data_IF_844580910935
#
_entry.id   IF_844580910935
#
_cell.length_a   1.000
_cell.length_b   1.000
_cell.length_c   1.000
_cell.angle_alpha   90.00
_cell.angle_beta   90.00
_cell.angle_gamma   90.00
#
_symmetry.space_group_name_H-M   'P 1'
#
loop_
_entity.id
_entity.type
_entity.pdbx_description
1 polymer ?
2 non-polymer ?
3 water ?
#
# COMPACT_ATOMS: atom_id res chain seq x y z
N UNK A 1 6.93 18.44 -4.68
CA UNK A 1 7.19 17.11 -5.24
C UNK A 1 7.35 16.07 -4.15
N UNK A 2 6.96 14.83 -4.42
CA UNK A 2 7.17 13.73 -3.49
C UNK A 2 8.21 12.78 -4.09
N UNK A 3 9.30 12.56 -3.37
CA UNK A 3 10.29 11.58 -3.77
C UNK A 3 9.96 10.24 -3.13
N UNK A 4 9.88 9.18 -3.93
CA UNK A 4 9.58 7.85 -3.42
C UNK A 4 10.79 6.94 -3.69
N UNK A 5 11.34 6.36 -2.62
CA UNK A 5 12.35 5.32 -2.70
C UNK A 5 11.76 4.01 -2.20
N UNK A 6 12.06 2.90 -2.88
CA UNK A 6 11.66 1.57 -2.44
C UNK A 6 12.94 0.74 -2.32
N UNK A 7 13.05 -0.02 -1.22
CA UNK A 7 14.20 -0.88 -0.99
C UNK A 7 13.72 -2.33 -0.90
N UNK A 8 14.33 -3.21 -1.69
CA UNK A 8 13.81 -4.56 -1.84
C UNK A 8 14.93 -5.47 -2.29
N UNK A 9 14.80 -6.75 -1.95
CA UNK A 9 15.71 -7.73 -2.54
C UNK A 9 15.16 -8.27 -3.85
N UNK A 10 13.97 -7.84 -4.25
CA UNK A 10 13.41 -8.16 -5.57
C UNK A 10 13.04 -6.89 -6.30
N UNK A 11 14.02 -6.02 -6.57
CA UNK A 11 13.70 -4.72 -7.18
C UNK A 11 12.88 -4.79 -8.46
N UNK A 12 12.99 -5.88 -9.24
CA UNK A 12 12.27 -5.99 -10.50
C UNK A 12 10.77 -6.11 -10.30
N UNK A 13 10.34 -6.63 -9.14
CA UNK A 13 8.92 -6.68 -8.83
C UNK A 13 8.31 -5.28 -8.79
N UNK A 14 9.10 -4.24 -8.57
CA UNK A 14 8.57 -2.88 -8.57
C UNK A 14 8.58 -2.25 -9.96
N UNK A 15 8.76 -3.03 -11.02
CA UNK A 15 8.72 -2.46 -12.36
C UNK A 15 7.43 -1.72 -12.71
N UNK A 16 6.23 -2.18 -12.34
CA UNK A 16 5.03 -1.41 -12.70
C UNK A 16 4.99 -0.04 -12.06
N UNK A 17 5.73 0.16 -10.98
CA UNK A 17 5.65 1.39 -10.20
C UNK A 17 5.90 2.63 -11.05
N UNK A 18 6.49 2.48 -12.25
CA UNK A 18 6.64 3.60 -13.17
C UNK A 18 5.34 3.97 -13.87
N UNK A 19 4.34 3.09 -13.86
CA UNK A 19 3.05 3.36 -14.49
C UNK A 19 1.90 3.14 -13.52
N UNK A 29 6.73 17.04 -12.92
CA UNK A 29 7.58 17.35 -11.79
C UNK A 29 6.86 17.23 -10.45
N UNK A 30 6.08 16.16 -10.29
CA UNK A 30 5.29 15.99 -9.09
C UNK A 30 5.77 14.82 -8.23
N UNK A 31 6.30 13.76 -8.83
CA UNK A 31 6.67 12.55 -8.10
C UNK A 31 7.91 11.98 -8.76
N UNK A 32 8.79 11.41 -7.96
CA UNK A 32 9.99 10.74 -8.42
C UNK A 32 10.02 9.39 -7.73
N UNK A 33 10.39 8.33 -8.46
CA UNK A 33 10.47 6.99 -7.91
C UNK A 33 11.82 6.39 -8.24
N UNK A 34 12.44 5.73 -7.26
CA UNK A 34 13.69 5.01 -7.46
C UNK A 34 13.62 3.74 -6.63
N UNK A 35 14.02 2.62 -7.21
CA UNK A 35 14.00 1.33 -6.53
C UNK A 35 15.44 0.93 -6.27
N UNK A 36 15.73 0.43 -5.08
CA UNK A 36 17.09 0.06 -4.72
C UNK A 36 17.15 -1.41 -4.33
N UNK A 37 18.27 -2.06 -4.64
CA UNK A 37 18.51 -3.43 -4.19
C UNK A 37 19.19 -3.41 -2.82
N UNK A 38 18.53 -4.01 -1.82
CA UNK A 38 19.08 -4.04 -0.47
C UNK A 38 20.44 -4.72 -0.41
N UNK A 39 20.65 -5.74 -1.25
CA UNK A 39 21.94 -6.43 -1.29
C UNK A 39 23.08 -5.50 -1.71
N UNK A 40 22.80 -4.28 -2.17
CA UNK A 40 23.87 -3.32 -2.45
C UNK A 40 24.52 -2.81 -1.17
N UNK A 41 23.87 -2.96 -0.02
CA UNK A 41 24.46 -2.57 1.26
C UNK A 41 24.96 -3.78 2.05
N UNK A 42 25.20 -4.90 1.38
CA UNK A 42 25.90 -6.01 2.01
C UNK A 42 27.37 -5.91 1.67
N UNK A 43 28.17 -6.62 2.45
CA UNK A 43 29.62 -6.59 2.27
C UNK A 43 30.23 -7.98 2.21
N UNK A 44 29.42 -9.03 2.32
CA UNK A 44 29.90 -10.40 2.30
C UNK A 44 29.70 -11.02 0.92
N UNK A 45 30.48 -12.07 0.65
CA UNK A 45 30.37 -12.78 -0.63
C UNK A 45 28.96 -13.33 -0.82
N UNK A 46 28.28 -13.70 0.26
CA UNK A 46 26.94 -14.26 0.15
C UNK A 46 25.88 -13.21 -0.13
N UNK A 47 26.20 -11.92 0.01
CA UNK A 47 25.20 -10.84 -0.05
C UNK A 47 24.04 -11.14 0.88
N UNK A 48 24.36 -11.56 2.11
CA UNK A 48 23.36 -12.09 3.04
C UNK A 48 22.54 -10.97 3.67
N UNK A 49 21.22 -11.14 3.69
CA UNK A 49 20.30 -10.18 4.29
C UNK A 49 19.45 -10.79 5.40
N UNK A 50 19.52 -12.11 5.63
CA UNK A 50 18.70 -12.80 6.61
C UNK A 50 19.58 -13.58 7.60
N UNK A 51 19.00 -13.97 8.74
CA UNK A 51 19.71 -14.77 9.73
C UNK A 51 18.70 -15.33 10.73
N UNK A 52 19.20 -16.23 11.61
CA UNK A 52 18.33 -17.08 12.43
C UNK A 52 17.60 -16.25 13.50
N UNK A 53 16.34 -16.58 13.79
CA UNK A 53 15.59 -15.77 14.74
C UNK A 53 15.99 -16.08 16.18
N UNK A 54 16.25 -15.03 16.96
CA UNK A 54 16.43 -15.20 18.39
C UNK A 54 15.11 -15.67 19.02
N UNK A 55 15.21 -16.60 19.96
CA UNK A 55 14.06 -17.24 20.57
C UNK A 55 13.54 -18.46 19.82
N UNK A 56 14.08 -18.75 18.64
CA UNK A 56 13.49 -19.75 17.78
C UNK A 56 12.38 -19.14 16.93
N UNK A 57 12.11 -19.79 15.82
CA UNK A 57 11.11 -19.25 14.93
C UNK A 57 10.93 -20.07 13.69
N UNK A 58 9.83 -19.80 12.97
CA UNK A 58 9.49 -20.59 11.78
C UNK A 58 10.26 -20.19 10.53
N UNK A 59 10.95 -19.06 10.53
CA UNK A 59 11.75 -18.69 9.38
C UNK A 59 12.92 -17.79 9.75
N UNK A 60 13.58 -17.21 8.75
CA UNK A 60 14.68 -16.30 8.99
C UNK A 60 14.17 -14.86 9.12
N UNK A 61 15.01 -14.01 9.73
CA UNK A 61 14.70 -12.60 9.98
C UNK A 61 15.74 -11.73 9.26
N UNK A 62 15.27 -10.63 8.66
CA UNK A 62 16.17 -9.77 7.92
C UNK A 62 17.09 -9.01 8.87
N UNK A 63 18.39 -9.00 8.54
CA UNK A 63 19.42 -8.45 9.42
C UNK A 63 19.24 -6.94 9.59
N UNK A 64 19.53 -6.47 10.81
CA UNK A 64 19.47 -5.03 11.06
C UNK A 64 20.61 -4.27 10.39
N UNK A 65 21.88 -4.67 10.51
CA UNK A 65 22.97 -3.80 9.99
C UNK A 65 22.84 -3.45 8.52
N UNK A 66 22.39 -4.39 7.69
CA UNK A 66 22.23 -4.08 6.26
C UNK A 66 21.16 -3.02 6.08
N UNK A 67 20.01 -3.18 6.77
CA UNK A 67 18.92 -2.23 6.66
C UNK A 67 19.28 -0.86 7.21
N UNK A 68 19.92 -0.81 8.37
CA UNK A 68 20.31 0.48 8.93
C UNK A 68 21.27 1.21 8.00
N UNK A 69 22.22 0.48 7.43
CA UNK A 69 23.15 1.08 6.48
C UNK A 69 22.43 1.62 5.25
N UNK A 70 21.47 0.84 4.71
CA UNK A 70 20.69 1.31 3.58
C UNK A 70 19.88 2.55 3.95
N UNK A 71 19.16 2.49 5.08
CA UNK A 71 18.33 3.61 5.51
C UNK A 71 19.16 4.82 5.89
N UNK A 72 20.39 4.63 6.39
CA UNK A 72 21.28 5.77 6.61
C UNK A 72 21.51 6.53 5.32
N UNK A 73 21.69 5.80 4.21
CA UNK A 73 22.04 6.45 2.96
C UNK A 73 20.82 7.09 2.31
N UNK A 74 19.65 6.47 2.46
CA UNK A 74 18.48 6.87 1.68
C UNK A 74 17.63 7.92 2.39
N UNK A 75 17.48 7.82 3.71
CA UNK A 75 16.53 8.64 4.45
C UNK A 75 17.20 9.88 5.02
N UNK A 76 16.36 10.83 5.41
CA UNK A 76 16.80 12.02 6.15
C UNK A 76 15.72 12.32 7.20
N UNK A 77 15.86 13.47 7.88
CA UNK A 77 14.89 13.83 8.91
C UNK A 77 13.50 14.09 8.33
N UNK A 78 13.40 14.48 7.07
CA UNK A 78 12.09 14.73 6.46
C UNK A 78 11.36 13.46 6.05
N UNK A 79 12.03 12.30 6.13
CA UNK A 79 11.47 11.08 5.54
C UNK A 79 10.36 10.51 6.41
N UNK A 80 9.29 10.08 5.75
CA UNK A 80 8.32 9.15 6.34
C UNK A 80 8.65 7.76 5.82
N UNK A 81 9.14 6.91 6.72
CA UNK A 81 9.51 5.54 6.39
C UNK A 81 8.30 4.63 6.60
N UNK A 82 7.92 3.89 5.56
CA UNK A 82 6.80 2.96 5.61
C UNK A 82 7.37 1.55 5.61
N UNK A 83 6.95 0.75 6.59
CA UNK A 83 7.34 -0.65 6.64
C UNK A 83 6.09 -1.49 6.40
N UNK A 84 5.88 -2.02 5.19
CA UNK A 84 4.75 -2.92 4.97
C UNK A 84 4.90 -4.18 5.82
N UNK A 85 3.82 -4.53 6.53
CA UNK A 85 3.88 -5.73 7.35
C UNK A 85 2.47 -6.12 7.75
N UNK A 86 2.18 -7.42 7.84
CA UNK A 86 0.86 -7.83 8.32
C UNK A 86 0.61 -7.47 9.77
N UNK A 87 1.63 -7.04 10.49
CA UNK A 87 1.46 -6.63 11.88
C UNK A 87 1.20 -5.13 12.00
N UNK A 88 0.98 -4.44 10.89
CA UNK A 88 0.86 -2.99 10.91
C UNK A 88 -0.55 -2.50 11.11
N UNK A 89 -0.69 -1.18 11.22
CA UNK A 89 -2.00 -0.57 11.14
C UNK A 89 -2.54 -0.75 9.72
N UNK A 90 -3.86 -0.80 9.58
CA UNK A 90 -4.42 -1.01 8.25
C UNK A 90 -4.23 0.24 7.39
N UNK A 91 -3.73 0.04 6.18
CA UNK A 91 -3.74 1.10 5.18
C UNK A 91 -5.18 1.47 4.84
N UNK A 92 -5.45 2.77 4.70
CA UNK A 92 -6.80 3.19 4.34
C UNK A 92 -6.70 4.45 3.50
N UNK A 93 -7.86 4.92 3.03
CA UNK A 93 -7.86 6.07 2.13
C UNK A 93 -7.32 7.31 2.84
N UNK A 94 -7.64 7.47 4.12
CA UNK A 94 -7.17 8.63 4.85
C UNK A 94 -5.64 8.61 4.96
N UNK A 95 -5.07 7.42 5.16
CA UNK A 95 -3.61 7.30 5.17
C UNK A 95 -3.01 7.69 3.82
N UNK A 96 -3.61 7.23 2.71
CA UNK A 96 -3.07 7.57 1.41
C UNK A 96 -3.10 9.07 1.16
N UNK A 97 -4.22 9.72 1.51
CA UNK A 97 -4.30 11.17 1.38
C UNK A 97 -3.22 11.85 2.22
N UNK A 98 -3.08 11.44 3.48
CA UNK A 98 -2.09 12.04 4.37
C UNK A 98 -0.68 11.89 3.80
N UNK A 99 -0.33 10.70 3.30
CA UNK A 99 0.99 10.50 2.73
C UNK A 99 1.20 11.30 1.45
N UNK A 100 0.14 11.60 0.71
CA UNK A 100 0.31 12.35 -0.53
C UNK A 100 0.92 13.74 -0.30
N UNK A 101 0.81 14.28 0.90
CA UNK A 101 1.37 15.59 1.21
C UNK A 101 2.84 15.51 1.57
N UNK A 102 3.37 14.33 1.78
CA UNK A 102 4.74 14.21 2.22
C UNK A 102 5.70 14.58 1.08
N UNK A 103 6.93 14.90 1.46
CA UNK A 103 7.98 15.15 0.48
C UNK A 103 8.87 13.95 0.22
N UNK A 104 8.96 13.00 1.15
CA UNK A 104 9.84 11.85 0.95
C UNK A 104 9.24 10.63 1.63
N UNK A 105 8.86 9.65 0.81
CA UNK A 105 8.38 8.35 1.28
C UNK A 105 9.43 7.30 0.93
N UNK A 106 9.80 6.50 1.91
CA UNK A 106 10.68 5.36 1.70
C UNK A 106 9.92 4.11 2.12
N UNK A 107 9.83 3.13 1.20
CA UNK A 107 9.13 1.87 1.46
C UNK A 107 10.18 0.80 1.68
N UNK A 108 10.22 0.24 2.89
CA UNK A 108 11.18 -0.80 3.24
C UNK A 108 10.51 -2.18 3.11
N UNK A 109 10.82 -2.90 2.03
CA UNK A 109 10.11 -4.14 1.71
C UNK A 109 10.78 -5.32 2.41
N UNK A 110 10.02 -5.97 3.31
CA UNK A 110 10.51 -7.15 3.97
C UNK A 110 10.17 -8.43 3.22
N UNK A 111 10.97 -9.45 3.49
CA UNK A 111 10.74 -10.82 3.03
C UNK A 111 11.02 -11.73 4.22
N UNK A 112 10.95 -13.03 4.00
CA UNK A 112 11.15 -14.02 5.07
C UNK A 112 10.11 -13.71 6.15
N UNK A 113 10.45 -13.79 7.43
CA UNK A 113 9.51 -13.44 8.49
C UNK A 113 9.45 -11.93 8.79
N UNK A 114 10.08 -11.06 8.04
CA UNK A 114 10.04 -9.63 8.35
C UNK A 114 11.42 -9.10 8.73
N UNK A 115 11.44 -7.88 9.26
CA UNK A 115 12.68 -7.15 9.51
C UNK A 115 12.90 -7.07 11.01
N UNK A 116 14.12 -7.35 11.45
CA UNK A 116 14.54 -7.16 12.84
C UNK A 116 13.98 -5.85 13.39
N UNK A 117 13.23 -5.95 14.50
CA UNK A 117 12.54 -4.80 15.09
C UNK A 117 13.46 -3.60 15.33
N UNK A 118 14.73 -3.84 15.63
CA UNK A 118 15.59 -2.70 15.94
C UNK A 118 15.84 -1.81 14.73
N UNK A 119 15.55 -2.28 13.50
CA UNK A 119 15.63 -1.41 12.34
C UNK A 119 14.65 -0.25 12.49
N UNK A 120 13.41 -0.57 12.84
CA UNK A 120 12.37 0.44 13.06
C UNK A 120 12.70 1.30 14.28
N UNK A 121 13.17 0.67 15.37
CA UNK A 121 13.48 1.44 16.57
C UNK A 121 14.62 2.42 16.34
N UNK A 122 15.64 1.99 15.58
CA UNK A 122 16.74 2.89 15.28
C UNK A 122 16.30 4.02 14.35
N UNK A 123 15.48 3.69 13.34
CA UNK A 123 15.04 4.71 12.39
C UNK A 123 14.19 5.78 13.08
N UNK A 124 13.30 5.36 13.97
CA UNK A 124 12.42 6.28 14.68
C UNK A 124 13.17 7.27 15.56
N UNK A 125 14.47 7.06 15.79
CA UNK A 125 15.28 8.06 16.48
C UNK A 125 15.46 9.32 15.64
N UNK A 126 15.39 9.20 14.31
CA UNK A 126 15.74 10.28 13.39
C UNK A 126 14.65 10.63 12.39
N UNK A 127 13.59 9.84 12.31
CA UNK A 127 12.53 10.10 11.33
C UNK A 127 11.22 9.55 11.86
N UNK A 128 10.17 9.67 11.06
CA UNK A 128 8.85 9.12 11.35
C UNK A 128 8.70 7.80 10.61
N UNK A 129 8.10 6.83 11.29
CA UNK A 129 8.04 5.45 10.80
C UNK A 129 6.62 4.95 11.01
N UNK A 130 6.03 4.40 9.96
CA UNK A 130 4.71 3.78 10.02
C UNK A 130 4.77 2.35 9.51
N UNK A 131 4.38 1.41 10.36
CA UNK A 131 4.20 0.01 9.99
C UNK A 131 2.75 -0.20 9.58
N UNK A 132 2.53 -0.71 8.38
CA UNK A 132 1.21 -0.68 7.74
C UNK A 132 0.96 -2.00 7.03
N UNK A 133 -0.22 -2.57 7.25
CA UNK A 133 -0.72 -3.69 6.47
C UNK A 133 -1.75 -3.20 5.46
N UNK A 134 -1.74 -3.79 4.27
CA UNK A 134 -2.79 -3.46 3.30
C UNK A 134 -4.03 -4.32 3.44
N UNK A 135 -4.04 -5.32 4.33
CA UNK A 135 -5.22 -6.14 4.50
C UNK A 135 -4.90 -7.43 5.23
N UNK A 136 -5.97 -8.12 5.63
CA UNK A 136 -5.84 -9.33 6.46
C UNK A 136 -5.69 -10.57 5.56
N UNK A 137 -4.53 -10.62 4.93
CA UNK A 137 -4.11 -11.75 4.11
C UNK A 137 -2.59 -11.66 4.06
N UNK A 138 -1.95 -12.75 3.69
CA UNK A 138 -0.50 -12.89 3.82
C UNK A 138 0.13 -12.90 2.43
N UNK A 139 1.10 -12.01 2.21
CA UNK A 139 1.96 -12.00 1.04
C UNK A 139 3.34 -12.52 1.41
N UNK A 140 4.15 -12.80 0.37
CA UNK A 140 5.53 -13.24 0.57
C UNK A 140 6.44 -12.09 0.97
N UNK A 141 6.08 -10.87 0.59
CA UNK A 141 7.00 -9.76 0.74
C UNK A 141 6.24 -8.46 0.65
N UNK A 142 6.93 -7.39 0.99
CA UNK A 142 6.32 -6.07 0.99
C UNK A 142 6.15 -5.44 -0.36
N UNK A 143 6.65 -6.07 -1.42
CA UNK A 143 6.72 -5.39 -2.71
C UNK A 143 5.33 -5.17 -3.30
N UNK A 144 4.46 -6.18 -3.25
CA UNK A 144 3.11 -5.97 -3.79
C UNK A 144 2.33 -4.97 -2.93
N UNK A 145 2.51 -5.01 -1.61
CA UNK A 145 1.86 -3.99 -0.80
C UNK A 145 2.38 -2.60 -1.15
N UNK A 146 3.66 -2.50 -1.49
CA UNK A 146 4.20 -1.19 -1.87
C UNK A 146 3.60 -0.72 -3.18
N UNK A 147 3.36 -1.63 -4.13
CA UNK A 147 2.73 -1.22 -5.37
C UNK A 147 1.35 -0.63 -5.13
N UNK A 148 0.59 -1.23 -4.20
CA UNK A 148 -0.77 -0.76 -3.91
C UNK A 148 -0.73 0.59 -3.23
N UNK A 149 0.12 0.75 -2.22
CA UNK A 149 0.17 2.01 -1.48
C UNK A 149 0.69 3.15 -2.36
N UNK A 150 1.70 2.87 -3.18
CA UNK A 150 2.24 3.92 -4.06
C UNK A 150 1.18 4.37 -5.05
N UNK A 151 0.46 3.42 -5.65
CA UNK A 151 -0.60 3.77 -6.59
C UNK A 151 -1.70 4.57 -5.90
N UNK A 152 -2.13 4.13 -4.72
CA UNK A 152 -3.17 4.85 -4.00
C UNK A 152 -2.74 6.29 -3.70
N UNK A 153 -1.46 6.48 -3.36
CA UNK A 153 -0.98 7.82 -3.01
C UNK A 153 -0.81 8.68 -4.26
N UNK A 154 -0.13 8.15 -5.27
CA UNK A 154 0.22 8.97 -6.42
C UNK A 154 -1.02 9.44 -7.16
N UNK A 155 -2.10 8.64 -7.17
CA UNK A 155 -3.33 9.09 -7.82
C UNK A 155 -3.99 10.24 -7.09
N UNK A 156 -3.50 10.62 -5.91
CA UNK A 156 -4.01 11.78 -5.20
C UNK A 156 -3.16 13.03 -5.42
N UNK A 157 -2.10 12.95 -6.23
CA UNK A 157 -1.24 14.10 -6.45
C UNK A 157 -1.76 14.96 -7.62
N UNK A 158 -1.34 16.24 -7.69
CA UNK A 158 -1.76 17.16 -8.75
C UNK A 158 -1.60 16.62 -10.17
N UNK A 174 -19.83 9.88 1.26
CA UNK A 174 -20.51 9.15 2.33
C UNK A 174 -19.71 7.92 2.74
N UNK A 175 -20.42 6.87 3.18
CA UNK A 175 -19.79 5.64 3.60
C UNK A 175 -20.51 4.38 3.15
N UNK A 176 -21.10 4.41 1.95
CA UNK A 176 -21.70 3.24 1.34
C UNK A 176 -20.85 2.80 0.16
N UNK A 177 -20.82 1.49 -0.08
CA UNK A 177 -20.22 0.98 -1.29
C UNK A 177 -20.94 1.58 -2.48
N UNK A 178 -20.21 1.76 -3.58
CA UNK A 178 -20.83 2.19 -4.81
C UNK A 178 -21.64 1.04 -5.40
N UNK A 179 -22.79 1.37 -5.96
CA UNK A 179 -23.65 0.40 -6.61
C UNK A 179 -23.26 0.19 -8.06
N UNK A 180 -24.09 -0.55 -8.81
CA UNK A 180 -23.73 -0.88 -10.19
C UNK A 180 -23.79 0.33 -11.12
N UNK A 181 -22.94 0.29 -12.14
CA UNK A 181 -22.95 1.26 -13.22
C UNK A 181 -23.27 0.57 -14.53
N UNK A 182 -23.89 1.32 -15.43
CA UNK A 182 -24.22 0.82 -16.75
C UNK A 182 -23.84 1.86 -17.80
N UNK A 183 -23.54 1.36 -19.00
CA UNK A 183 -23.34 2.17 -20.18
C UNK A 183 -24.02 1.46 -21.34
N UNK A 184 -23.98 2.07 -22.53
CA UNK A 184 -24.71 1.54 -23.68
C UNK A 184 -24.14 0.18 -24.09
N UNK A 185 -24.95 -0.68 -24.75
CA UNK A 185 -26.34 -0.51 -25.20
C UNK A 185 -27.37 -0.74 -24.07
N UNK A 186 -28.59 -0.25 -24.27
CA UNK A 186 -29.60 -0.38 -23.21
C UNK A 186 -30.04 -1.81 -22.96
N UNK A 187 -29.85 -2.71 -23.93
CA UNK A 187 -30.14 -4.12 -23.78
C UNK A 187 -28.97 -4.90 -24.32
N UNK A 188 -28.52 -5.91 -23.58
CA UNK A 188 -27.35 -6.70 -23.95
C UNK A 188 -27.51 -8.08 -23.35
N UNK A 189 -27.61 -9.09 -24.21
CA UNK A 189 -27.77 -10.48 -23.79
C UNK A 189 -28.97 -10.62 -22.84
N UNK A 190 -30.07 -9.99 -23.23
CA UNK A 190 -31.32 -10.06 -22.48
C UNK A 190 -31.34 -9.32 -21.17
N UNK A 191 -30.29 -8.56 -20.87
CA UNK A 191 -30.17 -7.81 -19.61
C UNK A 191 -30.31 -6.33 -19.93
N UNK A 192 -31.30 -5.69 -19.31
CA UNK A 192 -31.61 -4.30 -19.60
C UNK A 192 -31.00 -3.39 -18.55
N UNK A 193 -30.55 -2.22 -18.99
CA UNK A 193 -30.21 -1.15 -18.05
C UNK A 193 -31.45 -0.74 -17.29
N UNK A 194 -31.41 -0.61 -15.95
CA UNK A 194 -32.60 -0.23 -15.19
C UNK A 194 -33.24 1.03 -15.77
N UNK A 195 -34.55 1.02 -16.01
CA UNK A 195 -35.19 2.13 -16.74
C UNK A 195 -34.99 3.49 -16.10
N UNK A 196 -34.91 3.57 -14.77
CA UNK A 196 -34.77 4.86 -14.13
C UNK A 196 -33.48 5.56 -14.58
N UNK A 197 -32.43 4.78 -14.87
CA UNK A 197 -31.20 5.40 -15.35
C UNK A 197 -31.33 5.90 -16.77
N UNK A 198 -32.13 5.23 -17.59
CA UNK A 198 -32.32 5.65 -18.97
C UNK A 198 -33.24 6.86 -19.05
N UNK A 199 -34.31 6.87 -18.25
CA UNK A 199 -35.28 7.95 -18.23
C UNK A 199 -34.93 8.80 -17.03
N UNK A 200 -34.08 9.79 -17.26
CA UNK A 200 -33.34 10.37 -16.18
C UNK A 200 -33.86 11.63 -15.54
N UNK A 201 -34.52 11.46 -14.40
CA UNK A 201 -34.68 12.53 -13.43
C UNK A 201 -33.54 12.38 -12.42
N UNK A 202 -32.82 13.47 -12.18
CA UNK A 202 -31.66 13.41 -11.30
C UNK A 202 -32.05 12.91 -9.90
N UNK A 203 -33.16 13.39 -9.37
CA UNK A 203 -33.60 12.96 -8.04
C UNK A 203 -33.93 11.48 -8.01
N UNK A 204 -34.57 10.97 -9.08
CA UNK A 204 -34.92 9.55 -9.10
C UNK A 204 -33.69 8.68 -9.25
N UNK A 205 -32.73 9.11 -10.07
CA UNK A 205 -31.50 8.36 -10.23
C UNK A 205 -30.73 8.29 -8.91
N UNK A 206 -30.61 9.42 -8.23
CA UNK A 206 -29.92 9.42 -6.95
C UNK A 206 -30.62 8.51 -5.95
N UNK A 207 -31.94 8.57 -5.87
CA UNK A 207 -32.67 7.70 -4.95
C UNK A 207 -32.40 6.23 -5.28
N UNK A 208 -32.50 5.87 -6.55
CA UNK A 208 -32.26 4.48 -6.94
C UNK A 208 -30.84 4.04 -6.60
N UNK A 209 -29.88 4.94 -6.80
CA UNK A 209 -28.49 4.59 -6.52
C UNK A 209 -28.26 4.48 -5.02
N UNK A 210 -28.91 5.33 -4.23
CA UNK A 210 -28.73 5.20 -2.78
C UNK A 210 -29.28 3.87 -2.28
N UNK A 211 -30.45 3.45 -2.77
CA UNK A 211 -31.00 2.16 -2.37
C UNK A 211 -30.07 1.01 -2.77
N UNK A 212 -29.55 1.07 -4.00
CA UNK A 212 -28.61 0.04 -4.46
C UNK A 212 -27.35 0.03 -3.62
N UNK A 213 -26.82 1.22 -3.29
CA UNK A 213 -25.63 1.28 -2.46
C UNK A 213 -25.88 0.68 -1.09
N UNK A 214 -27.04 0.96 -0.51
CA UNK A 214 -27.34 0.45 0.83
C UNK A 214 -27.48 -1.07 0.83
N UNK A 215 -28.25 -1.62 -0.12
CA UNK A 215 -28.40 -3.07 -0.20
C UNK A 215 -27.07 -3.75 -0.43
N UNK A 216 -26.24 -3.18 -1.33
CA UNK A 216 -24.95 -3.76 -1.62
C UNK A 216 -24.07 -3.77 -0.38
N UNK A 217 -24.09 -2.68 0.38
CA UNK A 217 -23.29 -2.57 1.59
C UNK A 217 -23.77 -3.55 2.67
N UNK A 218 -25.09 -3.69 2.83
CA UNK A 218 -25.61 -4.69 3.75
C UNK A 218 -25.11 -6.09 3.38
N UNK A 219 -25.16 -6.41 2.10
CA UNK A 219 -24.82 -7.74 1.62
C UNK A 219 -23.33 -8.03 1.83
N UNK A 220 -22.46 -7.13 1.36
CA UNK A 220 -21.03 -7.39 1.22
C UNK A 220 -20.17 -6.85 2.36
N UNK A 221 -20.59 -5.78 3.03
CA UNK A 221 -19.78 -5.13 4.05
C UNK A 221 -20.67 -4.63 5.19
N UNK A 222 -21.29 -5.55 5.92
CA UNK A 222 -22.11 -5.11 7.07
C UNK A 222 -21.29 -4.43 8.15
N UNK A 223 -19.99 -4.69 8.21
CA UNK A 223 -19.15 -3.98 9.18
C UNK A 223 -19.25 -2.47 9.01
N UNK A 224 -19.46 -1.98 7.79
CA UNK A 224 -19.54 -0.55 7.53
C UNK A 224 -20.82 0.07 8.06
N UNK A 225 -21.79 -0.73 8.50
CA UNK A 225 -22.99 -0.21 9.14
C UNK A 225 -22.95 -0.36 10.67
N UNK A 226 -22.06 -1.21 11.18
CA UNK A 226 -21.93 -1.49 12.62
C UNK A 226 -23.21 -2.09 13.19
#
# INVERSE_FOLDING_TARGET
>A
MVRIDVISIFPAYLDPIRQSLPGKAIDAGIVSVEVHDLRNWTHDVHRSVDDSPYGGGPGMVMKAPVWGEALDEICSEETLLVVPTPAGRLFDQRTAQRWSTERHLVFACGRYEGIDQRVVDDAARRMRVEEVSIGDYVLNGGEAATLVMVEAVVRLLPDVLGNPASHQQDSHSDGLLEGPSYTRPPSWRGLDVPPVLLSGDHAKVAAWRHEQALQRTRERRPDLLDAGHHHHHH
#
